data_IF_287351034302
#
_entry.id   IF_287351034302
#
_cell.length_a   1.000
_cell.length_b   1.000
_cell.length_c   1.000
_cell.angle_alpha   90.00
_cell.angle_beta   90.00
_cell.angle_gamma   90.00
#
_symmetry.space_group_name_H-M   'P 1'
#
loop_
_entity.id
_entity.type
_entity.pdbx_description
1 polymer ?
#
# COMPACT_ATOMS: atom_id res chain seq x y z
N UNK A 1 3.93 -12.06 -3.23
CA UNK A 1 3.09 -11.11 -3.45
C UNK A 1 2.74 -9.91 -2.49
N UNK A 2 2.44 -8.93 -2.74
CA UNK A 2 2.22 -7.80 -2.01
C UNK A 2 0.61 -8.03 -1.45
N UNK A 3 0.59 -6.80 -0.32
CA UNK A 3 -0.38 -6.55 0.34
C UNK A 3 -1.24 -5.63 0.40
N UNK A 4 -1.99 -4.86 -0.30
CA UNK A 4 -2.77 -3.19 -0.07
C UNK A 4 -2.93 -2.85 1.36
N UNK A 5 -2.26 -1.85 1.53
CA UNK A 5 -2.44 -1.78 3.07
C UNK A 5 -3.66 -0.91 2.96
N UNK A 6 -4.52 -0.50 2.43
CA UNK A 6 -5.56 0.08 1.98
C UNK A 6 -7.01 -1.17 2.02
N UNK A 7 -6.73 -1.79 1.34
CA UNK A 7 -7.73 -3.13 1.06
C UNK A 7 -7.43 -4.34 2.01
N UNK A 8 -6.03 -4.10 2.42
CA UNK A 8 -5.59 -5.48 2.59
C UNK A 8 -6.04 -6.46 2.16
N UNK A 9 -5.94 -6.58 1.21
CA UNK A 9 -6.05 -7.73 0.22
C UNK A 9 -4.70 -8.05 -0.90
N UNK A 10 -4.43 -9.23 -0.98
CA UNK A 10 -3.42 -9.92 -1.68
C UNK A 10 -3.33 -8.87 -3.03
N UNK A 11 -1.98 -8.59 -3.57
CA UNK A 11 -2.07 -7.83 -4.84
C UNK A 11 -0.89 -7.81 -5.72
N UNK A 12 -1.15 -8.67 -6.99
CA UNK A 12 -0.32 -9.43 -7.61
C UNK A 12 0.73 -8.18 -8.13
N UNK A 13 1.85 -8.16 -7.52
CA UNK A 13 2.87 -6.84 -7.63
C UNK A 13 2.85 -6.66 -9.02
N UNK A 14 2.40 -7.99 -10.58
CA UNK A 14 2.50 -7.69 -11.98
C UNK A 14 1.46 -7.47 -12.26
N UNK A 15 0.15 -6.65 -11.34
CA UNK A 15 -0.95 -6.80 -11.92
C UNK A 15 -1.19 -5.79 -11.10
N UNK A 16 -0.99 -5.09 -10.26
CA UNK A 16 -0.96 -3.71 -9.37
C UNK A 16 -1.16 -2.83 -10.05
N UNK A 17 -2.64 -2.13 -10.00
CA UNK A 17 -3.05 -0.96 -10.88
C UNK A 17 -2.58 0.44 -10.71
N UNK A 18 -1.75 0.34 -9.07
CA UNK A 18 -0.54 1.46 -8.55
C UNK A 18 0.70 1.08 -7.73
N UNK A 19 1.50 1.88 -7.56
CA UNK A 19 2.36 1.64 -6.77
C UNK A 19 2.81 2.82 -5.52
N UNK A 20 3.59 2.10 -4.36
CA UNK A 20 4.04 3.92 -3.85
C UNK A 20 4.80 3.29 -2.87
N UNK A 21 5.92 4.15 -2.73
CA UNK A 21 6.69 3.66 -1.49
C UNK A 21 7.01 4.71 -0.45
N UNK A 22 6.94 4.18 0.82
CA UNK A 22 7.16 4.97 1.74
C UNK A 22 8.18 4.23 3.10
N UNK A 23 8.61 5.39 3.65
CA UNK A 23 10.36 4.68 4.42
C UNK A 23 10.55 3.58 3.69
N UNK A 24 11.33 3.56 2.50
CA UNK A 24 12.13 2.65 2.08
C UNK A 24 11.67 1.17 1.70
N UNK A 25 9.37 1.25 1.39
CA UNK A 25 9.22 -0.02 1.62
C UNK A 25 8.32 0.37 0.51
N UNK A 26 8.45 -0.25 -0.49
CA UNK A 26 7.29 -0.52 -1.88
C UNK A 26 5.74 -1.16 -1.64
N UNK A 27 4.93 0.03 -1.69
CA UNK A 27 3.57 -0.69 -1.42
C UNK A 27 2.76 -1.05 -2.79
N UNK A 28 2.31 -2.07 -3.16
CA UNK A 28 1.13 -1.97 -4.54
C UNK A 28 -0.13 -2.02 -4.16
N UNK A 29 -1.34 -1.46 -5.02
CA UNK A 29 -2.42 -1.15 -4.58
C UNK A 29 -3.14 -1.79 -5.92
N UNK A 30 -4.23 -2.07 -5.23
CA UNK A 30 -5.42 -2.69 -6.33
C UNK A 30 -6.07 -1.86 -6.85
N UNK A 31 -6.28 -0.54 -6.77
CA UNK A 31 -6.54 0.86 -7.33
C UNK A 31 -6.47 2.08 -7.10
N UNK A 32 -7.00 2.63 -7.84
CA UNK A 32 -5.74 4.43 -7.87
C UNK A 32 -6.58 4.71 -6.65
N UNK A 33 -7.80 4.89 -6.13
CA UNK A 33 -8.11 5.00 -5.03
C UNK A 33 -7.81 4.95 -3.42
N UNK A 34 -7.27 3.67 -3.81
CA UNK A 34 -6.17 3.09 -2.90
C UNK A 34 -4.98 3.69 -2.67
N UNK A 35 -4.31 3.91 -3.75
CA UNK A 35 -3.36 4.14 -3.74
C UNK A 35 -3.07 5.99 -2.78
N UNK A 36 -3.82 6.69 -3.89
CA UNK A 36 -4.50 8.21 -3.01
C UNK A 36 -4.83 8.19 -1.15
N UNK A 37 -5.66 7.22 -0.89
CA UNK A 37 -5.68 7.20 0.57
C UNK A 37 -4.68 7.03 1.28
N UNK A 38 -3.71 6.29 0.54
CA UNK A 38 -2.90 5.68 1.22
C UNK A 38 -1.62 7.02 1.05
N UNK A 39 -1.92 7.67 0.20
CA UNK A 39 -0.82 8.87 -0.36
C UNK A 39 -1.09 10.07 0.97
N UNK A 40 -2.42 10.11 0.78
CA UNK A 40 -2.69 11.34 1.93
C UNK A 40 -2.83 11.12 3.34
N UNK A 41 -2.26 9.77 4.04
CA UNK A 41 -2.77 9.30 5.39
C UNK A 41 -1.90 7.89 5.32
N UNK A 42 -0.50 7.94 4.97
CA UNK A 42 0.16 6.57 4.90
C UNK A 42 0.13 5.98 6.37
N UNK A 43 0.24 6.58 7.17
CA UNK A 43 0.48 5.87 8.76
C UNK A 43 -0.80 5.26 9.39
N UNK A 44 -1.60 5.91 8.62
CA UNK A 44 -3.10 5.75 8.93
C UNK A 44 -3.46 3.90 8.85
N UNK A 45 -2.76 4.01 7.51
CA UNK A 45 -2.97 2.56 6.96
C UNK A 45 -1.62 1.28 6.73
N UNK A 46 -0.73 2.12 7.44
CA UNK A 46 0.08 1.48 7.91
C UNK A 46 0.28 0.14 8.97
N UNK A 47 -0.10 -1.38 8.28
CA UNK A 47 -0.03 -2.00 9.79
C UNK A 47 0.89 -1.75 10.87
N UNK A 48 2.09 -2.41 10.43
CA UNK A 48 2.91 -2.78 10.92
C UNK A 48 3.45 -1.86 11.92
N UNK A 49 3.45 -0.51 11.99
CA UNK A 49 4.03 0.16 12.79
C UNK A 49 4.98 0.00 13.18
N UNK A 50 5.56 -0.61 12.65
CA UNK A 50 7.14 -1.42 13.36
C UNK A 50 8.03 -0.22 13.05
N UNK A 51 7.68 -0.37 13.62
CA UNK A 51 8.28 0.12 13.92
C UNK A 51 9.04 0.08 14.19
N UNK A 52 9.10 0.43 14.81
CA UNK A 52 9.73 -0.11 14.93
C UNK A 52 10.14 0.50 15.06
#
# INVERSE_FOLDING_TARGET
MAIDPVCKMKVDESKAVATSEYRGKKYYFCAIGCKRAFDQNPEKYLPEKEEK
#
